data_IF_213688549964
#
_entry.id   IF_213688549964
#
_cell.length_a   1.000
_cell.length_b   1.000
_cell.length_c   1.000
_cell.angle_alpha   90.00
_cell.angle_beta   90.00
_cell.angle_gamma   90.00
#
_symmetry.space_group_name_H-M   'P 1'
#
loop_
_entity.id
_entity.type
_entity.pdbx_description
1 polymer ?
#
# COMPACT_ATOMS: atom_id res chain seq x y z
N UNK A 1 -61.63 3.11 49.15
CA UNK A 1 -61.64 2.82 47.46
C UNK A 1 -60.81 2.81 47.40
N UNK A 2 -60.20 1.01 47.36
CA UNK A 2 -60.02 0.09 46.58
C UNK A 2 -59.21 0.27 45.49
N UNK A 3 -57.76 -0.04 45.59
CA UNK A 3 -57.06 -1.08 44.36
C UNK A 3 -57.04 -0.43 43.05
N UNK A 4 -55.81 0.12 42.79
CA UNK A 4 -55.68 -0.04 40.79
C UNK A 4 -54.12 -0.76 41.34
N UNK A 5 -53.55 -1.37 40.81
CA UNK A 5 -52.77 -2.20 40.17
C UNK A 5 -51.88 -1.97 39.29
N UNK A 6 -50.53 -2.11 38.97
CA UNK A 6 -49.93 -2.70 37.89
C UNK A 6 -48.78 -0.84 37.85
N UNK A 7 -47.71 -1.10 38.44
CA UNK A 7 -46.58 -2.30 37.89
C UNK A 7 -46.05 -1.98 36.34
N UNK A 8 -45.40 -1.58 36.29
CA UNK A 8 -43.86 -1.42 35.66
C UNK A 8 -42.56 -0.81 35.47
N UNK A 9 -41.78 -1.62 36.04
CA UNK A 9 -39.96 -1.27 36.13
C UNK A 9 -39.66 -1.24 34.64
N UNK A 10 -39.12 -0.78 34.33
CA UNK A 10 -37.69 -0.68 33.55
C UNK A 10 -37.26 0.32 32.69
N UNK A 11 -36.30 0.65 33.08
CA UNK A 11 -35.52 1.75 32.87
C UNK A 11 -34.42 0.66 31.86
N UNK A 12 -34.16 0.67 30.49
CA UNK A 12 -33.33 0.27 29.60
C UNK A 12 -33.67 0.76 28.15
N UNK A 13 -32.66 1.16 27.03
CA UNK A 13 -32.55 0.95 25.88
C UNK A 13 -31.75 2.27 25.76
N UNK A 14 -30.29 2.36 25.52
CA UNK A 14 -29.48 2.13 24.84
C UNK A 14 -29.24 2.87 23.82
N UNK A 15 -28.36 3.75 23.77
CA UNK A 15 -27.72 5.14 23.16
C UNK A 15 -26.96 3.76 22.25
N UNK A 16 -27.02 3.31 20.90
CA UNK A 16 -25.73 3.04 20.23
C UNK A 16 -26.23 3.58 18.43
N UNK A 17 -26.12 4.44 18.36
CA UNK A 17 -25.69 4.88 16.80
C UNK A 17 -24.45 4.13 16.06
N UNK A 18 -24.19 2.93 15.74
CA UNK A 18 -23.31 2.18 14.83
C UNK A 18 -23.65 3.15 13.82
N UNK A 19 -22.68 4.09 13.74
CA UNK A 19 -21.78 5.01 12.43
C UNK A 19 -21.21 4.38 11.66
N UNK A 20 -21.82 2.95 10.62
CA UNK A 20 -20.72 2.65 9.85
C UNK A 20 -20.07 3.13 9.52
N UNK A 21 -18.61 3.18 9.86
CA UNK A 21 -17.53 4.06 9.23
C UNK A 21 -17.34 2.72 8.22
N UNK A 22 -17.54 2.59 7.17
CA UNK A 22 -17.07 2.24 5.97
C UNK A 22 -15.58 2.77 5.75
N UNK A 23 -14.74 1.58 6.03
CA UNK A 23 -13.40 1.86 5.68
C UNK A 23 -13.63 2.56 4.37
N UNK A 24 -12.60 3.71 3.93
CA UNK A 24 -12.24 4.52 2.99
C UNK A 24 -11.33 3.11 1.79
N UNK A 25 -12.39 2.74 0.80
CA UNK A 25 -11.97 1.32 -0.02
C UNK A 25 -10.55 2.75 -0.21
N UNK A 26 -9.82 1.36 -0.06
CA UNK A 26 -8.14 2.02 0.09
C UNK A 26 -7.86 1.86 -1.55
N UNK A 27 -8.17 2.94 -2.81
CA UNK A 27 -7.44 3.30 -3.60
C UNK A 27 -6.44 2.75 -3.72
N UNK A 28 -6.33 1.44 -4.35
CA UNK A 28 -5.11 0.90 -4.12
C UNK A 28 -3.94 1.84 -4.81
N UNK A 29 -2.87 2.67 -4.12
CA UNK A 29 -2.41 3.72 -4.83
C UNK A 29 -1.77 3.23 -5.92
N UNK A 30 -1.91 4.03 -6.80
CA UNK A 30 -0.99 2.67 -8.58
C UNK A 30 0.69 3.25 -8.23
N UNK A 31 1.27 2.47 -8.02
CA UNK A 31 2.37 2.88 -7.52
C UNK A 31 3.05 3.54 -9.40
N UNK A 32 3.43 4.68 -9.58
CA UNK A 32 3.84 5.10 -10.78
C UNK A 32 4.72 4.38 -11.33
N UNK A 33 4.89 3.92 -12.39
CA UNK A 33 5.98 3.13 -13.38
C UNK A 33 6.95 4.25 -13.85
N UNK A 34 8.14 3.79 -13.41
CA UNK A 34 9.52 4.62 -14.03
C UNK A 34 9.52 4.96 -15.55
N UNK A 35 9.38 6.44 -16.02
CA UNK A 35 8.70 6.63 -17.75
C UNK A 35 10.27 6.01 -18.42
N UNK A 36 11.46 5.76 -18.38
CA UNK A 36 12.78 5.71 -18.67
C UNK A 36 12.79 4.10 -18.46
N UNK A 37 11.85 3.27 -18.01
CA UNK A 37 12.23 2.10 -17.62
C UNK A 37 11.13 1.12 -18.74
N UNK A 38 11.95 0.12 -19.20
CA UNK A 38 11.36 -0.99 -19.72
C UNK A 38 10.51 -2.16 -18.71
N UNK A 39 9.65 -2.93 -19.18
CA UNK A 39 9.63 -3.90 -18.38
C UNK A 39 10.38 -5.40 -18.35
N UNK A 40 11.03 -5.68 -17.67
CA UNK A 40 11.77 -6.75 -17.82
C UNK A 40 10.75 -8.43 -18.12
N UNK A 41 9.98 -8.41 -17.35
CA UNK A 41 8.92 -9.76 -17.25
C UNK A 41 7.60 -9.40 -18.08
N UNK A 42 7.37 -8.93 -19.72
CA UNK A 42 6.73 -8.87 -20.46
C UNK A 42 5.32 -9.77 -20.17
N UNK A 43 5.83 -10.91 -19.77
CA UNK A 43 4.62 -12.30 -19.28
C UNK A 43 4.44 -11.83 -18.46
N UNK A 44 4.43 -10.83 -17.05
CA UNK A 44 3.68 -10.65 -15.80
C UNK A 44 2.61 -9.52 -16.14
N UNK A 45 0.95 -9.78 -16.15
CA UNK A 45 0.60 -8.35 -15.96
C UNK A 45 1.43 -7.16 -15.22
N UNK A 46 1.14 -6.37 -15.35
CA UNK A 46 1.36 -4.64 -14.39
C UNK A 46 0.54 -4.98 -12.59
N UNK A 47 1.21 -5.18 -12.05
CA UNK A 47 0.95 -5.17 -10.61
C UNK A 47 0.60 -6.81 -10.40
N UNK A 48 1.57 -7.10 -10.92
CA UNK A 48 1.55 -8.96 -10.07
C UNK A 48 2.99 -8.95 -9.19
N UNK A 49 3.09 -9.46 -7.98
CA UNK A 49 3.70 -9.64 -7.26
C UNK A 49 4.92 -9.93 -8.48
N UNK A 50 6.24 -9.04 -7.55
CA UNK A 50 7.34 -8.80 -8.58
C UNK A 50 7.64 -8.55 -9.81
N UNK A 51 6.39 -7.83 -10.28
CA UNK A 51 6.47 -7.04 -11.62
C UNK A 51 8.28 -6.48 -11.55
N UNK A 52 9.11 -6.34 -12.45
CA UNK A 52 9.92 -5.85 -12.30
C UNK A 52 10.33 -4.98 -13.92
N UNK A 53 10.90 -3.85 -13.90
CA UNK A 53 11.13 -2.91 -14.66
C UNK A 53 12.98 -2.36 -14.77
N UNK A 54 13.61 -2.67 -15.61
CA UNK A 54 14.41 -2.31 -16.12
C UNK A 54 15.10 -0.87 -16.93
N UNK A 55 16.03 -0.12 -16.24
CA UNK A 55 16.52 0.99 -17.21
C UNK A 55 18.03 1.08 -16.79
N UNK A 56 18.49 2.27 -17.96
CA UNK A 56 19.51 2.75 -18.23
C UNK A 56 20.42 3.54 -17.59
N UNK A 57 19.12 3.88 -16.46
CA UNK A 57 19.46 5.28 -15.85
C UNK A 57 20.07 4.67 -14.67
N UNK A 58 20.96 5.89 -13.53
CA UNK A 58 21.33 5.35 -12.86
C UNK A 58 20.23 4.95 -11.58
N UNK A 59 20.82 4.14 -10.55
CA UNK A 59 19.71 4.14 -9.49
C UNK A 59 19.33 5.20 -8.29
N UNK A 60 20.30 6.19 -8.15
CA UNK A 60 20.23 7.96 -7.78
C UNK A 60 19.25 8.68 -8.71
N UNK A 61 19.21 8.49 -10.37
CA UNK A 61 18.32 9.20 -10.51
C UNK A 61 16.47 8.57 -10.33
N UNK A 62 16.78 7.53 -10.32
CA UNK A 62 15.19 6.53 -10.52
C UNK A 62 14.93 6.95 -8.69
N UNK A 63 15.93 6.79 -7.69
CA UNK A 63 14.94 7.33 -6.18
C UNK A 63 15.29 8.52 -6.51
N UNK A 64 16.01 9.86 -6.87
CA UNK A 64 15.27 10.86 -6.93
C UNK A 64 13.63 11.24 -7.58
N UNK A 65 13.38 10.38 -8.60
CA UNK A 65 12.31 10.10 -8.81
C UNK A 65 11.46 10.02 -8.16
N UNK A 66 11.71 8.76 -7.35
CA UNK A 66 10.10 8.06 -6.50
C UNK A 66 10.39 8.62 -5.49
N UNK A 67 11.33 9.59 -5.16
CA UNK A 67 11.03 10.56 -3.87
C UNK A 67 10.26 11.39 -4.18
N UNK A 68 9.85 12.13 -5.30
CA UNK A 68 9.42 13.46 -5.96
C UNK A 68 8.09 13.06 -6.20
N UNK A 69 7.77 11.80 -6.98
CA UNK A 69 6.29 11.30 -7.34
C UNK A 69 5.70 10.52 -6.32
N UNK A 70 6.36 9.27 -5.22
CA UNK A 70 6.18 9.22 -4.06
C UNK A 70 4.82 9.43 -3.18
N UNK A 71 3.38 8.80 -2.35
CA UNK A 71 3.19 9.78 -1.77
C UNK A 71 3.68 9.59 -0.50
N UNK A 72 3.63 11.19 0.69
CA UNK A 72 4.61 10.83 1.51
C UNK A 72 3.95 9.91 2.73
N UNK A 73 3.10 9.15 2.65
CA UNK A 73 3.04 8.05 3.42
C UNK A 73 3.93 6.78 2.97
N UNK A 74 4.39 6.89 1.83
CA UNK A 74 5.31 5.84 1.06
C UNK A 74 6.88 6.28 2.29
N UNK A 75 7.69 5.00 3.06
CA UNK A 75 9.03 5.48 3.95
C UNK A 75 10.10 4.71 2.92
N UNK A 76 10.92 5.92 2.67
CA UNK A 76 12.22 5.69 1.71
C UNK A 76 13.19 5.10 2.81
N UNK A 77 13.73 3.97 2.18
CA UNK A 77 15.03 3.62 2.72
C UNK A 77 15.82 3.40 1.77
N UNK A 78 17.04 4.26 2.21
CA UNK A 78 18.68 3.85 1.80
C UNK A 78 19.20 2.46 1.40
N UNK A 79 19.45 1.45 0.36
CA UNK A 79 20.03 0.16 0.29
C UNK A 79 21.56 0.57 -0.59
N UNK A 80 22.20 -0.53 -0.28
CA UNK A 80 23.57 -1.02 -1.31
C UNK A 80 23.75 -0.51 -2.23
N UNK A 81 23.88 1.07 -2.36
CA UNK A 81 23.96 1.55 -3.91
C UNK A 81 22.37 1.92 -4.62
N UNK A 82 21.05 1.26 -3.87
CA UNK A 82 20.02 1.58 -4.49
C UNK A 82 18.97 2.40 -3.57
N UNK A 83 17.62 2.50 -3.76
CA UNK A 83 16.77 2.44 -2.32
C UNK A 83 15.34 1.73 -2.54
N UNK A 84 14.99 1.58 -1.53
CA UNK A 84 13.70 0.98 -0.98
C UNK A 84 12.65 1.72 -0.56
N UNK A 85 11.43 2.08 -1.17
CA UNK A 85 10.13 2.57 -0.62
C UNK A 85 8.86 1.39 -0.31
N UNK A 86 9.01 1.36 0.93
CA UNK A 86 7.50 1.08 1.71
C UNK A 86 6.33 1.73 1.59
N UNK A 87 5.70 1.85 0.83
CA UNK A 87 3.99 2.33 0.54
C UNK A 87 3.01 1.33 1.13
N UNK A 88 1.54 1.94 1.92
CA UNK A 88 1.19 1.10 2.17
C UNK A 88 0.45 -0.15 1.63
N UNK A 89 0.59 0.27 -0.09
CA UNK A 89 -0.04 -1.35 -0.42
C UNK A 89 0.81 -1.68 -1.77
N UNK A 90 2.54 -1.21 -1.33
CA UNK A 90 3.35 -2.06 -1.89
C UNK A 90 4.66 -1.38 -2.08
N UNK A 91 5.68 -2.51 -2.52
CA UNK A 91 7.10 -1.75 -2.09
C UNK A 91 7.88 -2.12 -3.17
N UNK A 92 8.39 -1.17 -3.28
CA UNK A 92 9.07 -0.72 -4.76
C UNK A 92 10.60 -0.94 -4.08
N UNK A 93 11.59 -1.38 -4.62
CA UNK A 93 13.01 -1.66 -4.61
C UNK A 93 13.79 -1.45 -6.32
N UNK A 94 14.98 -0.25 -5.90
CA UNK A 94 15.73 0.38 -6.75
C UNK A 94 17.19 -0.28 -6.25
N UNK A 95 17.97 -1.58 -7.15
CA UNK A 95 18.88 -2.02 -7.34
C UNK A 95 19.71 -1.87 -8.06
N UNK A 96 21.07 -1.78 -8.28
CA UNK A 96 21.86 -1.83 -9.45
C UNK A 96 22.10 -2.90 -10.09
N UNK A 97 22.17 -3.60 -10.96
CA UNK A 97 22.04 -4.98 -12.06
C UNK A 97 23.04 -4.77 -13.24
N UNK A 98 24.08 -5.38 -13.58
CA UNK A 98 24.68 -5.40 -14.89
C UNK A 98 25.01 -4.04 -15.13
N UNK A 99 25.03 -2.62 -14.22
CA UNK A 99 25.43 -1.55 -15.26
C UNK A 99 24.22 -0.91 -15.63
N UNK A 100 22.82 -1.56 -15.22
CA UNK A 100 21.73 -0.78 -15.52
C UNK A 100 21.14 -0.94 -14.11
N UNK A 101 19.81 -0.25 -13.41
CA UNK A 101 19.17 -0.21 -12.32
C UNK A 101 17.73 -0.90 -12.77
N UNK A 102 17.37 -2.20 -11.73
CA UNK A 102 16.53 -3.34 -11.94
C UNK A 102 15.90 -2.33 -10.86
N UNK A 103 14.16 -1.45 -11.20
CA UNK A 103 12.81 -1.89 -10.71
C UNK A 103 12.14 -2.86 -9.98
N UNK A 104 11.96 -3.65 -8.88
CA UNK A 104 10.80 -4.39 -8.48
C UNK A 104 9.83 -3.31 -7.55
N UNK A 105 8.87 -3.84 -8.54
CA UNK A 105 7.46 -3.51 -7.69
C UNK A 105 6.59 -5.28 -7.12
N UNK A 106 6.42 -4.77 -5.89
CA UNK A 106 6.08 -5.90 -4.91
C UNK A 106 5.10 -5.49 -4.41
N UNK A 107 3.79 -6.55 -4.67
CA UNK A 107 2.60 -6.39 -3.35
C UNK A 107 3.21 -6.62 -2.05
N UNK A 108 2.57 -5.99 -1.09
CA UNK A 108 2.88 -5.54 0.51
C UNK A 108 2.29 -7.62 0.40
N UNK A 109 2.02 -8.20 0.04
CA UNK A 109 1.01 -9.27 0.14
C UNK A 109 1.92 -10.51 0.49
N UNK A 110 3.41 -10.22 1.44
CA UNK A 110 4.34 -11.37 2.25
C UNK A 110 4.18 -11.28 3.23
N UNK A 111 1.49 -10.85 3.77
CA UNK A 111 1.79 -10.90 4.69
C UNK A 111 0.12 -11.38 5.19
N UNK A 112 -0.21 -11.97 4.31
CA UNK A 112 -1.77 -11.99 4.35
C UNK A 112 -2.05 -13.00 4.34
N UNK A 113 -1.44 -14.77 4.22
CA UNK A 113 -1.91 -16.05 3.91
C UNK A 113 -1.67 -16.41 5.64
N UNK A 114 -2.27 -15.67 6.39
CA UNK A 114 -2.02 -16.99 7.87
C UNK A 114 -2.41 -15.73 8.88
N UNK A 115 -4.02 -15.93 9.39
CA UNK A 115 -4.64 -16.49 10.70
C UNK A 115 -5.86 -16.69 10.22
#
# INVERSE_FOLDING_TARGET
MLHKFLSSLAPLLLASSVALLAPPASAAVAVPSYPNAVNKNPELPRGSPMFQLETADAASAVDAWYGAHLPKSCTHQTAQGGAKYACPNASIMITPHDGKTLITHMSPMGGMFGH
#
